data_IF_793597501211
#
_entry.id   IF_793597501211
#
_cell.length_a   1.000
_cell.length_b   1.000
_cell.length_c   1.000
_cell.angle_alpha   90.00
_cell.angle_beta   90.00
_cell.angle_gamma   90.00
#
_symmetry.space_group_name_H-M   'P 1'
#
loop_
_entity.id
_entity.type
_entity.pdbx_description
1 polymer ?
#
# COMPACT_ATOMS: atom_id res chain seq x y z
N UNK A 1 -4.89 -37.12 -18.23
CA UNK A 1 -4.37 -35.68 -17.93
C UNK A 1 -4.31 -35.91 -16.24
N UNK A 2 -3.17 -36.04 -15.49
CA UNK A 2 -2.41 -36.57 -14.36
C UNK A 2 -3.40 -35.26 -13.23
N UNK A 3 -3.47 -35.95 -12.34
CA UNK A 3 -3.86 -34.70 -10.94
C UNK A 3 -3.05 -33.79 -10.69
N UNK A 4 -1.68 -33.96 -10.74
CA UNK A 4 -0.45 -33.01 -10.82
C UNK A 4 -0.98 -32.15 -11.33
N UNK A 5 -1.02 -32.45 -13.06
CA UNK A 5 -1.37 -31.05 -14.35
C UNK A 5 -2.70 -29.94 -13.56
N UNK A 6 -3.38 -30.98 -13.53
CA UNK A 6 -4.99 -29.99 -12.59
C UNK A 6 -4.79 -29.14 -11.57
N UNK A 7 -3.78 -30.33 -10.32
CA UNK A 7 -3.25 -28.69 -9.48
C UNK A 7 -2.25 -27.61 -9.90
N UNK A 8 -1.57 -27.86 -10.26
CA UNK A 8 -0.38 -26.85 -11.16
C UNK A 8 -0.86 -25.99 -12.18
N UNK A 9 -2.39 -26.17 -12.73
CA UNK A 9 -3.43 -25.21 -13.13
C UNK A 9 -3.87 -24.29 -12.43
N UNK A 10 -4.37 -25.10 -11.22
CA UNK A 10 -5.30 -24.69 -10.44
C UNK A 10 -4.89 -23.49 -9.82
N UNK A 11 -2.80 -23.76 -9.15
CA UNK A 11 -2.53 -22.98 -8.55
C UNK A 11 -2.08 -21.65 -9.71
N UNK A 12 -1.71 -21.50 -10.60
CA UNK A 12 -1.75 -20.83 -12.19
C UNK A 12 -2.58 -19.92 -11.86
N UNK A 13 -3.80 -20.69 -11.96
CA UNK A 13 -5.62 -19.51 -12.02
C UNK A 13 -5.19 -18.59 -11.05
N UNK A 14 -5.30 -19.62 -9.77
CA UNK A 14 -5.79 -18.52 -8.49
C UNK A 14 -5.33 -17.47 -7.87
N UNK A 15 -3.67 -17.89 -7.80
CA UNK A 15 -2.79 -17.23 -7.49
C UNK A 15 -1.95 -15.83 -8.26
N UNK A 16 -1.11 -16.74 -9.42
CA UNK A 16 -0.50 -16.27 -10.79
C UNK A 16 -1.42 -15.24 -11.31
N UNK A 17 -2.36 -15.66 -12.02
CA UNK A 17 -3.06 -14.20 -12.55
C UNK A 17 -3.91 -12.93 -11.90
N UNK A 18 -4.24 -12.90 -10.61
CA UNK A 18 -4.45 -11.70 -10.17
C UNK A 18 -3.43 -11.12 -9.89
N UNK A 19 -1.95 -11.45 -9.34
CA UNK A 19 -0.70 -11.12 -8.70
C UNK A 19 -0.41 -10.30 -10.25
N UNK A 20 -0.41 -11.37 -11.37
CA UNK A 20 0.53 -10.61 -12.43
C UNK A 20 -0.44 -9.03 -13.16
N UNK A 21 -1.73 -9.33 -12.72
CA UNK A 21 -2.47 -8.42 -12.79
C UNK A 21 -2.25 -7.02 -12.22
N UNK A 22 -2.16 -7.28 -10.45
CA UNK A 22 -1.62 -6.49 -9.63
C UNK A 22 -0.34 -5.70 -9.88
N UNK A 23 0.62 -6.62 -10.34
CA UNK A 23 2.39 -5.95 -10.72
C UNK A 23 1.80 -5.19 -11.96
N UNK A 24 0.92 -5.22 -13.12
CA UNK A 24 0.72 -4.87 -14.26
C UNK A 24 -0.02 -3.39 -14.33
N UNK A 25 -0.91 -3.67 -12.88
CA UNK A 25 -1.75 -1.82 -12.76
C UNK A 25 -0.40 -1.25 -11.68
N UNK A 26 -0.02 -1.57 -10.77
CA UNK A 26 0.45 -0.84 -9.85
C UNK A 26 2.09 -0.36 -10.39
N UNK A 27 2.84 -1.09 -11.62
CA UNK A 27 3.65 -0.61 -12.78
C UNK A 27 3.19 0.74 -13.01
N UNK A 28 1.99 0.92 -14.47
CA UNK A 28 1.48 1.52 -14.91
C UNK A 28 0.87 2.85 -13.72
N UNK A 29 0.34 2.78 -12.70
CA UNK A 29 0.06 3.55 -11.75
C UNK A 29 1.15 4.37 -10.85
N UNK A 30 2.36 3.66 -10.86
CA UNK A 30 3.75 4.08 -10.84
C UNK A 30 4.20 5.19 -11.56
N UNK A 31 4.16 4.88 -12.61
CA UNK A 31 4.79 5.45 -13.86
C UNK A 31 3.84 7.30 -13.55
N UNK A 32 2.69 6.92 -13.71
CA UNK A 32 1.51 8.20 -13.59
C UNK A 32 1.97 8.76 -12.43
N UNK A 33 1.95 8.09 -11.20
CA UNK A 33 2.22 8.89 -10.05
C UNK A 33 4.04 9.61 -10.47
N UNK A 34 4.83 9.14 -10.76
CA UNK A 34 6.01 9.79 -11.09
C UNK A 34 6.13 10.65 -11.99
N UNK A 35 5.25 10.67 -13.34
CA UNK A 35 4.77 12.13 -13.47
C UNK A 35 4.05 13.18 -13.11
N UNK A 36 3.19 13.20 -12.08
CA UNK A 36 2.17 13.55 -11.36
C UNK A 36 3.58 14.71 -10.11
N UNK A 37 4.33 13.84 -9.94
CA UNK A 37 5.00 14.05 -8.78
C UNK A 37 6.39 14.62 -9.50
N UNK A 38 6.75 14.99 -10.69
CA UNK A 38 7.82 15.60 -11.27
C UNK A 38 6.78 16.94 -12.13
N UNK A 39 5.98 16.83 -12.06
CA UNK A 39 4.98 17.80 -12.65
C UNK A 39 4.69 18.76 -11.35
N UNK A 40 4.07 18.35 -10.25
CA UNK A 40 4.04 19.36 -9.34
C UNK A 40 5.28 19.86 -9.04
N UNK A 41 6.70 19.72 -9.06
CA UNK A 41 8.05 19.78 -8.68
C UNK A 41 8.45 20.57 -9.71
N UNK A 42 7.81 20.77 -10.93
CA UNK A 42 8.26 21.40 -11.88
C UNK A 42 7.43 22.48 -11.97
N UNK A 43 6.20 22.74 -11.74
CA UNK A 43 4.84 23.65 -11.50
C UNK A 43 5.80 24.43 -9.96
N UNK A 44 6.05 23.76 -9.08
CA UNK A 44 6.38 24.53 -7.48
C UNK A 44 7.32 25.39 -7.77
N UNK A 45 8.20 24.97 -9.22
CA UNK A 45 9.55 25.87 -9.18
C UNK A 45 9.83 26.71 -10.61
N UNK A 46 8.47 27.06 -10.90
CA UNK A 46 8.07 27.65 -11.86
C UNK A 46 7.74 29.11 -12.10
N UNK A 47 7.46 30.29 -12.74
CA UNK A 47 7.28 31.29 -12.75
C UNK A 47 5.61 31.36 -12.44
N UNK A 48 5.16 30.45 -12.49
CA UNK A 48 3.39 29.88 -11.74
C UNK A 48 3.44 29.18 -10.70
N UNK A 49 4.44 29.60 -9.99
CA UNK A 49 4.47 29.01 -8.13
C UNK A 49 3.39 29.35 -7.24
N UNK A 50 2.92 30.72 -7.88
CA UNK A 50 2.06 31.28 -6.92
C UNK A 50 0.74 30.57 -7.41
N UNK A 51 -0.12 30.23 -8.74
CA UNK A 51 -0.94 29.59 -8.97
C UNK A 51 -0.48 28.32 -8.34
N UNK A 52 0.22 27.29 -7.87
CA UNK A 52 0.13 26.22 -7.65
C UNK A 52 -0.42 25.98 -6.15
N UNK A 53 0.79 27.49 -5.42
CA UNK A 53 0.29 27.33 -3.77
C UNK A 53 -1.60 27.94 -3.78
N UNK A 54 -1.87 29.01 -4.81
CA UNK A 54 -3.66 29.26 -4.62
C UNK A 54 -4.36 28.59 -5.13
N UNK A 55 -3.68 27.15 -5.42
CA UNK A 55 -4.68 25.57 -6.19
C UNK A 55 -4.59 25.35 -4.48
N UNK A 56 -3.64 24.71 -3.42
CA UNK A 56 -3.37 23.61 -2.80
C UNK A 56 -4.48 24.77 -1.95
N UNK A 57 -3.96 26.17 -1.41
CA UNK A 57 -4.98 26.99 -0.21
C UNK A 57 -6.45 27.46 -1.41
N UNK A 58 -7.22 26.93 -2.24
CA UNK A 58 -8.24 27.03 -2.41
C UNK A 58 -9.12 26.55 -1.69
N UNK A 59 -10.22 27.37 -1.02
CA UNK A 59 -11.20 26.92 0.14
C UNK A 59 -12.40 26.31 -0.86
N UNK A 60 -12.75 25.20 -0.30
CA UNK A 60 -13.95 24.66 -0.85
C UNK A 60 -14.82 24.03 0.18
N UNK A 61 -15.98 24.45 0.43
CA UNK A 61 -17.23 24.11 1.21
C UNK A 61 -17.87 23.18 0.64
N UNK A 62 -18.30 21.55 1.29
CA UNK A 62 -18.63 20.75 0.91
C UNK A 62 -20.25 20.76 2.31
N UNK A 63 -21.00 21.11 1.59
CA UNK A 63 -22.25 20.88 2.41
C UNK A 63 -23.46 20.37 1.87
N UNK A 64 -23.64 19.12 3.05
CA UNK A 64 -24.96 18.53 2.84
C UNK A 64 -25.99 18.15 4.01
N UNK A 65 -26.97 18.88 3.66
CA UNK A 65 -28.14 19.00 4.54
C UNK A 65 -27.56 19.54 6.14
N UNK A 66 -27.21 20.62 5.93
CA UNK A 66 -26.33 21.80 7.13
C UNK A 66 -25.22 21.08 7.38
N UNK A 67 -24.43 19.65 7.43
CA UNK A 67 -23.31 19.51 8.15
C UNK A 67 -22.55 20.04 6.71
N UNK A 68 -21.48 20.75 7.08
CA UNK A 68 -20.43 21.43 6.46
C UNK A 68 -19.14 21.27 6.51
N UNK A 69 -18.10 20.71 5.40
CA UNK A 69 -16.59 20.23 5.92
C UNK A 69 -16.54 21.82 5.01
N UNK A 70 -15.41 22.52 5.72
CA UNK A 70 -14.89 23.98 4.85
C UNK A 70 -13.35 23.73 5.13
N UNK A 71 -12.51 23.15 3.88
CA UNK A 71 -11.63 22.92 4.22
C UNK A 71 -10.62 23.10 2.74
N UNK A 72 -9.18 23.77 2.57
CA UNK A 72 -8.80 23.52 1.32
C UNK A 72 -8.81 22.56 1.22
N UNK A 73 -8.55 22.51 -0.57
CA UNK A 73 -8.69 21.39 -1.44
C UNK A 73 -7.71 20.39 -0.83
N UNK A 74 -5.99 20.78 -0.57
CA UNK A 74 -4.97 20.38 0.48
C UNK A 74 -5.42 19.16 1.23
N UNK A 75 -6.22 19.69 2.33
CA UNK A 75 -7.16 19.31 3.68
C UNK A 75 -7.85 18.08 2.67
N UNK A 76 -8.39 18.16 1.92
CA UNK A 76 -9.73 17.24 1.36
C UNK A 76 -8.96 16.09 0.35
N UNK A 77 -7.74 16.45 -0.57
CA UNK A 77 -6.42 15.66 -0.96
C UNK A 77 -6.19 14.24 0.22
N UNK A 78 -5.46 15.45 1.34
CA UNK A 78 -5.06 14.90 2.41
C UNK A 78 -5.77 13.72 3.68
N UNK A 79 -6.66 14.65 3.69
CA UNK A 79 -7.62 13.52 4.84
C UNK A 79 -9.02 12.91 4.13
N UNK A 80 -9.88 12.90 2.94
CA UNK A 80 -10.82 12.23 2.32
C UNK A 80 -9.89 11.43 1.22
N UNK A 81 -9.13 11.56 0.22
CA UNK A 81 -8.73 11.00 -0.81
C UNK A 81 -7.61 9.42 -0.12
N UNK A 82 -6.46 10.34 1.13
CA UNK A 82 -6.06 9.24 1.79
C UNK A 82 -6.54 8.49 2.75
N UNK A 83 -7.95 8.51 3.16
CA UNK A 83 -9.28 7.60 3.68
C UNK A 83 -8.62 6.66 2.83
N UNK A 84 -9.45 6.83 1.38
CA UNK A 84 -10.12 6.06 0.43
C UNK A 84 -8.76 4.82 0.18
N UNK A 85 -7.52 5.79 -0.05
CA UNK A 85 -6.74 5.09 -0.10
C UNK A 85 -6.47 3.66 1.05
N UNK A 86 -6.42 4.20 2.57
CA UNK A 86 -6.41 3.95 3.71
C UNK A 86 -7.12 2.70 3.67
N UNK A 87 -8.50 3.02 3.19
CA UNK A 87 -9.55 1.88 2.82
C UNK A 87 -9.13 0.47 2.05
N UNK A 88 -8.21 0.86 0.56
CA UNK A 88 -8.31 -0.29 0.23
C UNK A 88 -7.00 -1.12 0.62
N UNK A 89 -5.91 0.03 1.49
CA UNK A 89 -4.72 -0.79 1.92
C UNK A 89 -5.39 -1.56 3.13
N UNK A 90 -6.44 -1.18 3.98
CA UNK A 90 -6.88 -2.20 5.03
C UNK A 90 -7.57 -3.18 4.65
N UNK A 91 -8.37 -3.30 3.21
CA UNK A 91 -8.91 -4.46 2.94
C UNK A 91 -7.57 -5.39 2.30
N UNK A 92 -6.54 -4.91 1.29
CA UNK A 92 -5.57 -5.63 1.24
C UNK A 92 -4.74 -6.39 2.48
N UNK A 93 -4.79 -5.74 3.16
CA UNK A 93 -4.10 -6.39 5.25
C UNK A 93 -4.90 -7.20 5.40
N UNK A 94 -6.62 -7.16 5.45
CA UNK A 94 -7.42 -8.06 5.52
C UNK A 94 -7.14 -9.26 4.89
N UNK A 95 -7.17 -9.63 3.95
CA UNK A 95 -7.20 -10.39 2.77
C UNK A 95 -6.19 -11.03 2.89
N UNK A 96 -4.35 -10.40 2.86
CA UNK A 96 -3.27 -11.17 3.53
C UNK A 96 -3.09 -11.61 5.03
N UNK A 97 -3.94 -11.35 6.28
CA UNK A 97 -4.25 -11.65 7.48
C UNK A 97 -4.84 -12.72 7.24
N UNK A 98 -6.42 -13.13 6.47
CA UNK A 98 -7.41 -14.23 6.70
C UNK A 98 -6.78 -14.99 5.73
N UNK A 99 -6.50 -14.68 4.34
CA UNK A 99 -6.30 -15.71 3.37
C UNK A 99 -4.91 -15.97 2.52
N UNK A 100 -4.16 -14.72 2.75
CA UNK A 100 -3.09 -14.65 2.18
C UNK A 100 -1.67 -15.29 2.95
N UNK A 101 -0.59 -14.90 2.39
CA UNK A 101 0.63 -14.89 2.94
C UNK A 101 0.93 -14.39 4.23
N UNK A 102 -0.12 -13.58 4.79
CA UNK A 102 0.38 -13.54 6.56
C UNK A 102 -0.54 -14.16 7.40
N UNK A 103 -1.33 -15.60 6.34
CA UNK A 103 -2.26 -15.80 7.37
C UNK A 103 -1.08 -16.92 8.32
N UNK A 104 -0.82 -17.22 9.32
CA UNK A 104 -0.18 -17.67 10.00
C UNK A 104 1.26 -17.22 10.26
N UNK A 105 1.78 -17.76 12.01
CA UNK A 105 3.27 -17.02 12.09
C UNK A 105 4.20 -17.69 11.34
N UNK A 106 4.54 -19.29 10.53
CA UNK A 106 5.26 -19.59 10.19
C UNK A 106 5.49 -18.94 8.53
N UNK A 107 4.12 -18.25 7.89
CA UNK A 107 4.59 -17.85 6.63
C UNK A 107 4.89 -15.98 6.77
N UNK A 108 3.86 -15.62 7.95
CA UNK A 108 3.93 -14.21 8.32
C UNK A 108 5.31 -13.64 9.36
N UNK A 109 6.25 -14.29 9.84
CA UNK A 109 7.42 -13.89 10.62
C UNK A 109 8.32 -12.66 9.48
N UNK A 110 8.94 -13.76 8.54
CA UNK A 110 9.82 -13.04 7.56
C UNK A 110 9.78 -11.91 7.01
N UNK A 111 7.87 -11.51 6.83
CA UNK A 111 8.01 -10.16 6.07
C UNK A 111 7.31 -9.19 7.50
N UNK A 112 6.56 -10.13 8.42
CA UNK A 112 6.93 -9.03 9.61
C UNK A 112 8.00 -9.09 10.28
N UNK A 113 8.88 -9.63 10.60
CA UNK A 113 10.16 -9.26 11.27
C UNK A 113 11.21 -8.22 10.13
N UNK A 114 10.85 -8.43 9.12
CA UNK A 114 11.37 -7.51 8.08
C UNK A 114 10.92 -6.40 8.17
N UNK A 115 9.52 -5.88 8.32
CA UNK A 115 8.59 -4.59 8.18
C UNK A 115 9.55 -4.28 9.64
N UNK A 116 9.06 -4.43 11.04
CA UNK A 116 9.78 -4.36 11.75
C UNK A 116 10.84 -3.86 11.92
N UNK A 117 11.95 -4.46 11.03
CA UNK A 117 13.40 -3.93 11.38
C UNK A 117 13.61 -2.67 9.87
N UNK A 118 12.54 -2.30 9.09
CA UNK A 118 12.64 -1.51 8.14
C UNK A 118 11.68 0.21 8.74
N UNK A 119 10.91 -0.42 9.62
CA UNK A 119 10.46 0.80 10.71
C UNK A 119 11.41 1.73 11.95
N UNK A 120 12.14 -0.06 12.45
CA UNK A 120 12.92 0.81 13.57
C UNK A 120 14.55 1.26 12.73
N UNK A 121 14.98 0.79 12.04
CA UNK A 121 16.27 1.00 11.67
C UNK A 121 16.01 2.84 11.13
N UNK A 122 15.08 3.08 10.06
CA UNK A 122 15.23 4.60 9.92
C UNK A 122 14.49 5.17 10.72
N UNK A 123 13.73 4.41 11.56
CA UNK A 123 13.01 5.92 12.89
C UNK A 123 14.83 6.03 13.74
N UNK A 124 15.71 5.02 14.48
CA UNK A 124 16.72 5.24 14.79
C UNK A 124 18.23 6.42 14.06
N UNK A 125 18.25 6.12 12.93
CA UNK A 125 18.64 6.82 12.36
C UNK A 125 18.62 8.66 12.14
N UNK A 126 17.05 8.43 12.30
CA UNK A 126 16.33 9.55 12.33
C UNK A 126 16.46 10.38 13.21
N UNK A 127 15.98 9.52 15.07
CA UNK A 127 16.67 10.19 15.66
C UNK A 127 18.15 10.56 16.75
N UNK A 128 18.92 9.91 16.03
CA UNK A 128 20.34 9.67 16.04
C UNK A 128 20.54 11.48 15.53
N UNK A 129 20.47 11.83 14.38
CA UNK A 129 20.63 12.75 13.61
C UNK A 129 19.35 14.40 14.02
N UNK A 130 18.53 14.30 14.34
CA UNK A 130 17.15 14.92 14.42
C UNK A 130 16.66 14.85 15.97
N UNK A 131 17.00 13.61 16.66
CA UNK A 131 16.34 13.73 17.75
C UNK A 131 16.39 15.05 18.88
N UNK A 132 17.19 15.69 19.15
CA UNK A 132 17.95 16.66 19.41
C UNK A 132 17.53 18.19 18.98
N UNK A 133 16.84 18.20 17.73
CA UNK A 133 16.52 19.37 17.32
C UNK A 133 15.09 19.69 17.06
N UNK A 134 14.42 20.72 16.68
CA UNK A 134 13.25 21.25 16.31
C UNK A 134 12.33 20.14 15.11
N UNK A 135 13.09 19.24 14.99
CA UNK A 135 12.93 17.81 13.64
C UNK A 135 12.70 16.39 14.00
N UNK A 136 12.52 16.90 15.70
CA UNK A 136 12.38 15.56 16.48
C UNK A 136 11.15 14.26 16.21
N UNK A 137 9.94 15.38 16.40
CA UNK A 137 8.87 14.57 15.59
C UNK A 137 8.34 14.15 14.54
N UNK A 138 9.34 14.40 13.56
CA UNK A 138 9.69 13.89 11.91
C UNK A 138 9.96 12.50 11.87
N UNK A 139 10.33 11.48 12.94
CA UNK A 139 11.34 10.95 13.43
C UNK A 139 9.99 9.02 12.63
N UNK A 140 8.73 9.63 12.33
CA UNK A 140 8.18 8.17 11.94
C UNK A 140 8.53 8.53 10.13
N UNK A 141 8.88 9.80 9.51
CA UNK A 141 8.39 10.10 8.26
C UNK A 141 9.41 9.02 7.65
N UNK A 142 10.72 8.57 7.40
CA UNK A 142 11.25 7.47 7.23
C UNK A 142 10.98 6.18 7.15
N UNK A 143 10.25 6.11 8.08
CA UNK A 143 9.67 4.53 8.36
C UNK A 143 8.71 4.01 7.08
N UNK A 144 8.42 4.64 6.23
CA UNK A 144 7.35 4.36 5.13
C UNK A 144 7.46 4.24 4.07
N UNK A 145 7.15 2.95 3.43
CA UNK A 145 7.47 2.70 2.17
C UNK A 145 6.46 2.90 0.91
N UNK A 146 6.18 3.59 0.34
CA UNK A 146 5.63 3.84 -1.19
C UNK A 146 5.25 2.00 -1.91
N UNK A 147 4.53 1.32 -1.69
CA UNK A 147 4.15 0.41 -2.58
C UNK A 147 4.05 0.38 -3.87
N UNK A 148 3.14 1.01 -4.08
CA UNK A 148 2.83 1.62 -5.48
C UNK A 148 4.59 1.56 -6.44
N UNK A 149 5.14 2.30 -5.77
CA UNK A 149 6.71 3.23 -6.77
C UNK A 149 7.65 1.90 -6.32
N UNK A 150 7.49 1.91 -5.25
CA UNK A 150 8.52 0.42 -5.46
C UNK A 150 8.15 -1.08 -5.84
N UNK A 151 7.01 -1.53 -6.31
CA UNK A 151 6.51 -2.57 -7.27
C UNK A 151 6.85 -2.28 -8.53
N UNK A 152 6.16 -0.65 -8.23
CA UNK A 152 7.09 -0.25 -10.14
C UNK A 152 7.79 -0.33 -10.64
N UNK A 153 8.83 -0.09 -10.02
CA UNK A 153 10.64 0.07 -9.76
C UNK A 153 11.07 -1.58 -9.98
N UNK A 154 10.29 -2.64 -9.42
CA UNK A 154 10.87 -3.69 -9.56
C UNK A 154 10.35 -3.76 -10.71
N UNK A 155 8.90 -4.02 -11.00
CA UNK A 155 8.79 -4.27 -12.17
C UNK A 155 9.32 -4.05 -13.51
N UNK A 156 10.15 -3.11 -13.57
CA UNK A 156 11.30 -2.79 -14.29
C UNK A 156 12.41 -4.01 -14.82
N UNK A 157 12.72 -4.38 -13.85
CA UNK A 157 13.58 -5.61 -14.09
C UNK A 157 12.39 -6.92 -14.59
N UNK A 158 11.29 -6.95 -14.07
CA UNK A 158 10.50 -7.88 -15.26
C UNK A 158 10.73 -9.42 -14.60
N UNK A 159 11.04 -10.39 -15.13
CA UNK A 159 10.99 -11.24 -15.09
C UNK A 159 12.44 -12.15 -13.99
N UNK A 160 13.13 -11.29 -14.15
CA UNK A 160 14.51 -11.34 -13.60
C UNK A 160 14.16 -11.74 -11.86
N UNK A 161 13.15 -11.09 -11.48
CA UNK A 161 12.88 -11.12 -10.08
C UNK A 161 12.11 -12.50 -9.91
N UNK A 162 12.48 -13.36 -8.84
CA UNK A 162 12.12 -14.40 -8.73
C UNK A 162 10.64 -14.13 -7.94
N UNK A 163 9.79 -15.10 -7.85
CA UNK A 163 8.34 -14.76 -7.54
C UNK A 163 8.53 -14.75 -5.68
N UNK A 164 9.47 -15.69 -4.86
CA UNK A 164 9.54 -15.23 -3.52
C UNK A 164 10.26 -13.95 -3.41
N UNK A 165 10.54 -13.34 -3.81
CA UNK A 165 11.32 -12.18 -3.77
C UNK A 165 10.14 -11.13 -4.20
N UNK A 166 9.04 -10.88 -4.67
CA UNK A 166 8.28 -9.80 -5.24
C UNK A 166 7.25 -9.87 -4.28
N UNK A 167 6.92 -11.23 -3.91
CA UNK A 167 5.68 -11.76 -2.37
C UNK A 167 6.18 -11.39 -1.74
N UNK A 168 7.34 -11.35 -0.96
CA UNK A 168 8.22 -10.67 0.01
C UNK A 168 8.03 -8.89 0.53
N UNK A 169 8.30 -8.62 -0.81
CA UNK A 169 8.04 -7.11 -0.96
C UNK A 169 6.65 -6.66 -1.07
N UNK A 170 6.15 -7.14 -1.10
CA UNK A 170 4.63 -7.03 -1.11
C UNK A 170 4.18 -7.32 0.62
N UNK A 171 4.35 -8.43 0.75
CA UNK A 171 4.09 -8.78 2.24
C UNK A 171 4.43 -7.85 3.13
N UNK A 172 5.90 -7.46 3.63
CA UNK A 172 6.70 -6.65 4.19
C UNK A 172 6.19 -5.24 3.97
N UNK A 173 5.74 -4.26 2.25
CA UNK A 173 5.12 -3.27 2.56
C UNK A 173 3.86 -2.93 2.96
N UNK A 174 3.14 -4.13 3.27
CA UNK A 174 1.82 -4.36 3.37
C UNK A 174 1.51 -4.41 5.52
N UNK A 175 2.70 -5.24 6.08
CA UNK A 175 3.38 -4.90 7.38
C UNK A 175 3.88 -3.61 7.81
N UNK A 176 4.56 -2.69 6.93
CA UNK A 176 5.38 -1.71 6.82
C UNK A 176 4.09 -0.49 7.08
N UNK A 177 3.08 -0.43 6.25
CA UNK A 177 1.85 0.46 6.02
C UNK A 177 0.78 0.32 7.72
N UNK A 178 0.76 -0.74 7.62
CA UNK A 178 0.26 -1.26 9.09
C UNK A 178 0.62 -0.71 10.10
N UNK A 179 1.96 -0.98 10.36
CA UNK A 179 2.67 0.11 11.13
C UNK A 179 2.86 1.52 11.37
N UNK A 180 2.95 1.60 10.08
CA UNK A 180 2.52 3.86 9.72
C UNK A 180 1.61 4.12 10.29
N UNK A 181 -0.04 3.44 9.91
CA UNK A 181 -1.14 3.38 10.48
C UNK A 181 -1.07 4.03 12.13
N UNK A 182 -0.59 2.74 12.45
CA UNK A 182 -0.37 2.71 13.87
C UNK A 182 0.12 4.06 14.52
N UNK A 183 1.48 4.28 13.92
CA UNK A 183 2.58 4.68 14.45
C UNK A 183 1.36 6.91 14.08
N UNK A 184 1.15 6.46 13.27
CA UNK A 184 -0.01 8.11 12.98
C UNK A 184 -0.63 7.89 14.19
N UNK A 185 -1.44 6.92 14.09
CA UNK A 185 -2.86 6.83 15.50
C UNK A 185 -2.16 6.98 16.48
N UNK A 186 -1.01 6.80 17.19
CA UNK A 186 -0.25 6.92 18.50
C UNK A 186 0.22 8.22 19.04
N UNK A 187 0.80 8.67 17.82
CA UNK A 187 2.04 9.77 18.03
C UNK A 187 1.78 10.93 17.35
N UNK A 188 0.71 11.06 16.26
CA UNK A 188 0.30 12.13 15.36
C UNK A 188 -0.73 12.81 15.35
N UNK A 189 -1.57 12.67 16.56
CA UNK A 189 -2.83 13.14 16.93
C UNK A 189 -2.95 13.59 18.35
N UNK A 190 -2.79 15.12 18.01
CA UNK A 190 -2.65 15.92 19.33
C UNK A 190 -4.09 16.08 20.26
N UNK A 191 -5.17 16.55 20.09
CA UNK A 191 -6.50 16.72 21.19
C UNK A 191 -7.45 15.50 20.35
N UNK A 192 -8.33 14.60 21.42
CA UNK A 192 -9.59 13.96 20.79
C UNK A 192 -10.25 13.97 21.93
N UNK A 193 -11.46 14.50 20.56
CA UNK A 193 -12.63 14.83 21.35
C UNK A 193 -13.50 13.61 21.14
N UNK A 194 -13.60 13.27 22.50
CA UNK A 194 -14.55 11.60 22.73
C UNK A 194 -15.37 11.62 21.90
N UNK A 195 -16.73 12.58 21.75
CA UNK A 195 -17.95 12.05 21.38
C UNK A 195 -17.85 11.76 19.98
N UNK A 196 -17.26 12.75 19.04
CA UNK A 196 -16.90 12.26 17.70
C UNK A 196 -16.33 11.04 17.31
N UNK A 197 -15.20 10.74 18.50
CA UNK A 197 -14.79 9.31 18.06
C UNK A 197 -15.44 8.19 18.19
N UNK A 198 -16.17 8.27 19.40
CA UNK A 198 -17.25 7.32 20.08
C UNK A 198 -18.19 6.59 18.89
N UNK A 199 -18.61 7.62 18.31
CA UNK A 199 -20.01 7.71 17.03
C UNK A 199 -19.20 6.91 16.01
N UNK A 200 -17.44 7.74 15.89
CA UNK A 200 -16.53 6.84 14.16
C UNK A 200 -17.03 5.19 14.56
N UNK A 201 -16.67 5.12 15.99
CA UNK A 201 -16.36 3.52 16.53
C UNK A 201 -17.34 3.12 16.30
N UNK A 202 -18.59 3.60 16.89
CA UNK A 202 -20.03 2.91 16.85
C UNK A 202 -20.29 2.62 15.50
N UNK A 203 -20.06 3.53 14.98
CA UNK A 203 -20.38 3.09 13.26
C UNK A 203 -19.45 2.07 12.37
N UNK A 204 -18.21 2.07 13.06
CA UNK A 204 -17.61 0.37 12.51
C UNK A 204 -17.99 -0.24 12.87
N UNK A 205 -18.75 -0.59 14.39
CA UNK A 205 -18.96 -1.67 14.91
C UNK A 205 -20.69 -2.10 14.47
N UNK A 206 -21.56 -0.99 14.10
CA UNK A 206 -22.70 -1.11 12.82
C UNK A 206 -22.46 -1.77 11.56
N UNK A 207 -21.21 -1.84 10.92
CA UNK A 207 -20.57 -2.02 9.63
C UNK A 207 -20.22 -3.38 9.81
N UNK A 208 -19.47 -3.38 11.01
CA UNK A 208 -19.25 -5.20 11.23
C UNK A 208 -20.14 -6.06 11.91
N UNK A 209 -21.21 -5.42 12.39
CA UNK A 209 -22.13 -6.30 12.62
C UNK A 209 -23.23 -6.69 11.75
N UNK A 210 -23.73 -5.66 10.80
CA UNK A 210 -23.96 -5.68 9.39
C UNK A 210 -23.41 -6.33 8.34
N UNK A 211 -21.83 -6.81 8.71
CA UNK A 211 -20.90 -7.82 7.76
C UNK A 211 -21.39 -9.52 8.29
N UNK A 212 -21.44 -9.27 9.49
CA UNK A 212 -21.45 -10.65 10.18
C UNK A 212 -22.90 -11.00 10.10
N UNK A 213 -24.04 -10.05 10.02
CA UNK A 213 -25.34 -10.68 9.81
C UNK A 213 -25.47 -11.26 8.18
N UNK A 214 -24.07 -11.52 7.50
CA UNK A 214 -25.00 -12.05 6.08
C UNK A 214 -25.00 -10.55 4.73
N UNK A 215 -24.93 -9.34 5.72
CA UNK A 215 -24.81 -8.16 4.64
C UNK A 215 -23.40 -7.71 3.54
N UNK A 216 -23.50 -7.62 2.76
CA UNK A 216 -22.83 -7.21 1.51
C UNK A 216 -23.09 -6.20 0.79
N UNK A 217 -24.17 -5.55 1.00
CA UNK A 217 -24.46 -4.29 0.07
C UNK A 217 -23.02 -2.92 0.25
N UNK A 218 -22.42 -3.25 -0.71
CA UNK A 218 -21.69 -2.07 -1.33
C UNK A 218 -21.85 -0.98 -0.37
N UNK A 219 -23.08 -0.36 -0.72
CA UNK A 219 -23.65 1.44 -0.75
C UNK A 219 -23.63 1.59 0.80
N UNK A 220 -24.52 0.22 1.74
CA UNK A 220 -24.11 0.41 3.05
C UNK A 220 -22.75 0.70 4.18
N UNK A 221 -21.70 -0.20 3.66
CA UNK A 221 -20.62 0.36 3.97
C UNK A 221 -19.80 1.75 3.16
N UNK A 222 -20.22 1.86 2.03
CA UNK A 222 -20.01 3.45 2.02
C UNK A 222 -20.44 4.65 2.78
N UNK A 223 -22.16 4.11 2.81
CA UNK A 223 -22.75 5.08 3.74
C UNK A 223 -22.21 4.94 5.45
N UNK A 224 -22.17 3.99 6.28
CA UNK A 224 -21.53 4.25 6.97
C UNK A 224 -20.05 4.51 7.21
N UNK A 225 -19.26 4.03 6.28
CA UNK A 225 -17.63 4.46 5.85
C UNK A 225 -18.06 6.07 5.62
N UNK A 226 -18.64 7.11 5.39
CA UNK A 226 -18.79 8.45 5.25
C UNK A 226 -19.27 8.83 6.51
N UNK A 227 -20.11 8.25 6.89
CA UNK A 227 -20.58 8.61 8.61
C UNK A 227 -19.28 8.74 9.81
N UNK A 228 -18.51 7.75 9.11
CA UNK A 228 -17.50 7.09 10.19
C UNK A 228 -16.47 8.40 9.89
N UNK A 229 -16.00 8.28 8.48
CA UNK A 229 -15.05 9.57 8.15
C UNK A 229 -15.10 10.82 8.87
N UNK A 230 -16.25 11.64 8.25
CA UNK A 230 -16.45 12.62 9.15
C UNK A 230 -16.55 12.74 10.38
N UNK A 231 -17.37 11.65 11.82
CA UNK A 231 -17.18 11.52 12.90
C UNK A 231 -15.60 11.45 13.61
N UNK A 232 -14.62 10.91 12.87
CA UNK A 232 -13.59 10.70 13.10
C UNK A 232 -12.53 12.08 12.53
N UNK A 233 -13.04 13.00 10.88
CA UNK A 233 -12.60 14.23 11.02
C UNK A 233 -12.97 14.92 12.19
N UNK A 234 -13.94 15.42 13.10
CA UNK A 234 -14.50 15.89 14.47
C UNK A 234 -13.64 15.73 15.45
N UNK A 235 -13.35 14.13 15.65
CA UNK A 235 -12.35 13.83 16.74
C UNK A 235 -11.08 14.13 17.17
N UNK A 236 -10.39 14.75 15.63
CA UNK A 236 -8.80 15.36 16.31
C UNK A 236 -8.57 14.06 15.92
N UNK A 237 -8.35 13.01 15.81
CA UNK A 237 -7.79 11.76 15.24
C UNK A 237 -7.60 11.71 13.77
N UNK A 238 -6.74 11.79 12.87
CA UNK A 238 -6.49 11.38 11.54
C UNK A 238 -7.69 10.40 11.38
N UNK A 239 -8.34 11.14 10.32
CA UNK A 239 -9.36 11.05 9.39
C UNK A 239 -9.21 9.26 8.89
N UNK A 240 -8.09 9.20 7.86
CA UNK A 240 -7.61 8.35 7.39
C UNK A 240 -7.65 6.79 8.10
N UNK A 241 -7.94 7.25 9.14
CA UNK A 241 -7.70 5.81 10.32
C UNK A 241 -9.35 5.30 10.12
N UNK A 242 -10.31 6.03 9.99
CA UNK A 242 -11.35 5.34 9.81
C UNK A 242 -11.56 4.70 8.02
N UNK A 243 -10.25 5.03 7.53
CA UNK A 243 -11.09 4.26 6.44
C UNK A 243 -10.31 2.57 6.50
N UNK A 244 -8.97 2.45 7.42
CA UNK A 244 -8.80 1.05 7.96
C UNK A 244 -9.53 0.72 8.64
N UNK A 245 -10.24 1.05 9.44
CA UNK A 245 -11.04 0.54 10.46
C UNK A 245 -12.31 0.07 9.39
N UNK A 246 -12.76 0.78 8.64
CA UNK A 246 -13.80 0.22 8.04
C UNK A 246 -13.72 -0.70 7.04
N UNK A 247 -12.27 -0.69 6.43
CA UNK A 247 -12.13 -1.83 5.85
C UNK A 247 -11.86 -3.44 6.45
N UNK A 248 -11.94 -3.30 7.84
CA UNK A 248 -12.24 -4.37 8.36
C UNK A 248 -13.11 -4.75 9.10
N UNK A 249 -14.32 -3.77 8.78
CA UNK A 249 -15.64 -4.33 9.03
C UNK A 249 -16.23 -5.30 7.43
N UNK A 250 -15.69 -5.04 6.78
CA UNK A 250 -16.05 -5.49 5.06
C UNK A 250 -16.08 -7.07 5.09
N UNK A 251 -16.96 -7.93 4.96
CA UNK A 251 -16.74 -9.34 5.12
C UNK A 251 -15.85 -9.78 4.18
N UNK A 252 -15.15 -10.90 4.12
CA UNK A 252 -14.45 -11.32 3.56
C UNK A 252 -15.28 -12.97 3.25
N UNK A 253 -15.42 -13.15 2.69
CA UNK A 253 -16.64 -14.67 2.21
C UNK A 253 -15.49 -15.85 1.39
N UNK A 254 -15.73 -16.72 1.51
CA UNK A 254 -14.64 -17.76 0.79
C UNK A 254 -15.63 -18.37 -0.14
N UNK A 255 -14.74 -17.74 -1.49
CA UNK A 255 -15.17 -18.54 -2.47
C UNK A 255 -15.58 -20.19 -2.38
N UNK A 256 -16.84 -21.06 -2.82
CA UNK A 256 -16.97 -22.11 -2.54
C UNK A 256 -15.64 -22.80 -3.27
N UNK A 257 -15.31 -24.30 -3.39
CA UNK A 257 -14.09 -25.11 -3.40
C UNK A 257 -14.43 -24.99 -5.47
N UNK A 258 -13.64 -24.87 -5.72
CA UNK A 258 -13.65 -24.70 -7.34
C UNK A 258 -14.00 -25.92 -8.04
N UNK A 259 -13.92 -27.31 -7.09
CA UNK A 259 -14.10 -28.25 -7.31
C UNK A 259 -15.56 -28.33 -7.37
N UNK A 260 -16.50 -28.15 -6.18
CA UNK A 260 -17.48 -27.93 -6.09
C UNK A 260 -18.62 -26.98 -6.82
N UNK A 261 -17.75 -25.83 -7.67
CA UNK A 261 -18.37 -24.93 -8.72
C UNK A 261 -18.37 -25.97 -10.03
N UNK A 262 -17.09 -26.64 -10.26
CA UNK A 262 -16.83 -27.42 -11.44
C UNK A 262 -18.05 -28.65 -11.53
N UNK A 263 -18.54 -29.13 -10.65
CA UNK A 263 -19.34 -29.83 -10.17
C UNK A 263 -20.61 -29.59 -10.54
N UNK A 264 -21.11 -28.46 -10.22
CA UNK A 264 -22.55 -27.65 -10.57
C UNK A 264 -21.92 -27.07 -11.94
N UNK A 265 -21.36 -27.16 -12.42
CA UNK A 265 -21.32 -26.17 -13.96
C UNK A 265 -21.72 -27.59 -15.03
N UNK A 266 -20.52 -28.82 -14.75
CA UNK A 266 -20.24 -29.61 -15.51
C UNK A 266 -21.90 -30.14 -16.43
N UNK A 267 -22.83 -30.35 -15.68
CA UNK A 267 -24.05 -30.11 -16.15
C UNK A 267 -25.23 -29.68 -16.79
N UNK A 268 -25.00 -28.02 -16.74
CA UNK A 268 -25.48 -27.12 -17.03
C UNK A 268 -24.89 -26.64 -18.19
N UNK A 269 -23.45 -27.01 -18.91
CA UNK A 269 -23.16 -26.39 -20.09
C UNK A 269 -23.12 -27.58 -21.44
N UNK A 270 -24.15 -28.66 -20.75
CA UNK A 270 -24.58 -29.33 -22.03
C UNK A 270 -25.96 -28.60 -22.50
N UNK A 271 -26.02 -28.32 -23.59
CA UNK A 271 -26.86 -27.79 -24.31
C UNK A 271 -27.40 -26.92 -25.80
N UNK A 272 -28.06 -26.67 -26.20
CA UNK A 272 -27.85 -25.29 -27.42
C UNK A 272 -27.17 -24.17 -27.42
N UNK A 273 -26.37 -23.59 -28.08
CA UNK A 273 -25.64 -22.52 -27.77
C UNK A 273 -26.56 -21.13 -27.21
N UNK A 274 -27.87 -21.00 -27.81
CA UNK A 274 -28.52 -20.24 -26.92
C UNK A 274 -28.96 -20.33 -25.16
N UNK A 275 -28.45 -21.62 -25.06
CA UNK A 275 -29.24 -22.29 -23.32
C UNK A 275 -27.89 -22.07 -22.48
N UNK A 276 -26.79 -21.78 -23.84
CA UNK A 276 -25.15 -21.89 -22.98
C UNK A 276 -24.92 -20.39 -22.69
N UNK A 277 -25.69 -19.67 -23.50
CA UNK A 277 -25.87 -18.10 -23.46
C UNK A 277 -26.51 -17.29 -22.16
N UNK A 278 -27.65 -18.22 -21.87
CA UNK A 278 -28.81 -17.61 -20.68
C UNK A 278 -27.85 -18.61 -19.45
N UNK A 279 -27.12 -19.30 -19.36
CA UNK A 279 -27.04 -20.53 -18.19
C UNK A 279 -25.35 -19.39 -17.61
N UNK A 280 -24.68 -19.28 -18.97
CA UNK A 280 -23.54 -18.33 -18.50
C UNK A 280 -23.88 -16.78 -18.00
N UNK A 281 -24.76 -16.38 -18.78
CA UNK A 281 -25.51 -14.83 -17.98
C UNK A 281 -25.86 -15.25 -16.30
N UNK A 282 -26.55 -16.13 -15.95
CA UNK A 282 -27.24 -16.63 -14.66
C UNK A 282 -25.81 -17.29 -13.72
N UNK A 283 -24.44 -17.64 -14.36
CA UNK A 283 -23.53 -18.09 -13.65
C UNK A 283 -22.72 -16.54 -13.24
N UNK A 284 -22.77 -15.79 -14.35
CA UNK A 284 -22.02 -14.72 -13.85
C UNK A 284 -22.65 -14.03 -12.96
N UNK A 285 -24.32 -14.09 -12.84
CA UNK A 285 -25.21 -13.32 -11.90
C UNK A 285 -24.50 -14.12 -10.38
N UNK A 286 -24.48 -15.69 -10.39
CA UNK A 286 -24.61 -16.31 -9.16
C UNK A 286 -22.69 -16.06 -8.79
N UNK A 287 -22.16 -15.79 -9.76
CA UNK A 287 -20.29 -15.29 -9.35
C UNK A 287 -20.63 -13.93 -8.64
N UNK A 288 -20.81 -13.09 -9.46
CA UNK A 288 -20.68 -11.70 -8.78
C UNK A 288 -21.76 -11.98 -7.40
N UNK A 289 -22.63 -12.59 -7.15
CA UNK A 289 -23.57 -12.79 -5.72
C UNK A 289 -22.82 -12.78 -4.80
N UNK A 290 -22.18 -14.15 -4.79
CA UNK A 290 -21.20 -14.92 -4.54
C UNK A 290 -19.82 -14.28 -4.18
N UNK A 291 -19.26 -13.37 -4.93
CA UNK A 291 -17.82 -12.49 -4.43
C UNK A 291 -18.01 -12.19 -3.82
N UNK A 292 -16.77 -12.49 -2.84
CA UNK A 292 -16.81 -11.46 -1.77
C UNK A 292 -16.81 -10.10 -1.41
N UNK A 293 -17.66 -9.39 -0.76
CA UNK A 293 -17.77 -7.69 -0.65
C UNK A 293 -16.07 -7.45 -0.66
N UNK A 294 -15.18 -7.49 -0.35
CA UNK A 294 -14.19 -7.57 0.39
C UNK A 294 -13.34 -7.41 -1.15
N UNK A 295 -13.63 -8.55 -1.96
CA UNK A 295 -12.82 -8.48 -3.27
C UNK A 295 -13.46 -7.61 -4.73
N UNK A 296 -15.23 -7.35 -4.19
CA UNK A 296 -15.77 -6.07 -5.05
C UNK A 296 -15.16 -4.91 -4.60
N UNK A 297 -14.67 -4.42 -3.83
CA UNK A 297 -14.08 -2.96 -3.36
C UNK A 297 -12.75 -2.95 -3.73
N UNK A 298 -11.79 -4.23 -3.54
CA UNK A 298 -10.61 -3.79 -3.61
C UNK A 298 -10.46 -3.78 -5.53
N UNK A 299 -11.21 -4.87 -6.02
CA UNK A 299 -10.96 -4.79 -7.89
C UNK A 299 -11.47 -3.48 -8.40
N UNK A 300 -12.21 -3.12 -7.75
CA UNK A 300 -13.60 -1.62 -8.12
C UNK A 300 -12.15 -0.23 -8.29
N UNK A 301 -12.03 -0.63 -6.85
CA UNK A 301 -11.22 0.61 -6.30
C UNK A 301 -9.64 1.06 -6.81
N UNK A 302 -9.19 -0.50 -6.46
CA UNK A 302 -7.72 -0.25 -7.06
C UNK A 302 -6.97 0.53 -8.09
N UNK A 303 -7.85 0.53 -9.57
CA UNK A 303 -7.19 1.49 -10.47
C UNK A 303 -7.91 3.11 -9.81
N UNK A 304 -8.36 3.54 -9.07
CA UNK A 304 -9.12 4.40 -8.86
C UNK A 304 -7.80 4.62 -7.95
N UNK A 305 -7.28 4.10 -6.91
CA UNK A 305 -6.04 4.27 -6.13
C UNK A 305 -5.14 4.78 -7.02
N UNK A 306 -4.22 4.04 -7.85
CA UNK A 306 -3.10 3.83 -8.73
C UNK A 306 -3.38 5.03 -9.65
N UNK A 307 -4.21 5.50 -10.35
CA UNK A 307 -4.36 6.28 -11.26
C UNK A 307 -4.83 7.39 -11.12
N UNK A 308 -5.62 7.48 -10.25
CA UNK A 308 -6.17 8.82 -9.42
C UNK A 308 -5.82 9.53 -8.11
N UNK A 309 -6.39 8.67 -7.31
CA UNK A 309 -5.96 9.47 -6.02
C UNK A 309 -4.58 9.40 -5.55
N UNK A 310 -3.46 8.62 -5.90
CA UNK A 310 -1.85 8.79 -5.57
C UNK A 310 -1.41 9.89 -6.53
N UNK A 311 -2.08 9.75 -7.74
CA UNK A 311 -1.11 10.85 -8.81
C UNK A 311 -1.61 12.22 -7.93
N UNK A 312 -3.14 12.44 -7.69
CA UNK A 312 -3.43 13.56 -7.34
C UNK A 312 -2.79 13.89 -5.97
N UNK A 313 -2.72 13.00 -5.02
CA UNK A 313 -1.92 13.38 -3.98
C UNK A 313 -0.35 13.74 -3.84
N UNK A 314 0.39 12.83 -4.91
CA UNK A 314 1.59 13.41 -5.34
C UNK A 314 1.45 14.65 -5.81
N UNK A 315 0.56 15.31 -7.10
CA UNK A 315 0.71 16.28 -7.23
C UNK A 315 0.51 17.53 -6.28
N UNK A 316 -0.50 17.30 -4.93
CA UNK A 316 -0.61 18.55 -4.42
C UNK A 316 0.64 18.71 -2.97
N UNK A 317 1.28 17.19 -2.78
CA UNK A 317 2.36 17.10 -1.77
C UNK A 317 3.81 17.13 -2.41
N UNK A 318 4.31 16.81 -3.55
CA UNK A 318 5.57 16.55 -3.99
C UNK A 318 6.10 17.94 -4.53
N UNK A 319 5.54 19.13 -4.60
CA UNK A 319 5.59 20.34 -5.38
C UNK A 319 6.06 21.38 -4.11
N UNK A 320 7.75 21.15 -3.71
CA UNK A 320 8.62 21.51 -3.07
C UNK A 320 9.08 22.74 -3.96
N UNK A 321 9.66 24.37 -3.14
CA UNK A 321 9.76 24.84 -3.78
C UNK A 321 11.43 25.29 -3.35
N UNK A 322 12.48 24.59 -4.49
CA UNK A 322 13.96 25.31 -4.44
C UNK A 322 14.57 26.58 -4.92
N UNK A 323 13.06 27.58 -5.59
CA UNK A 323 14.39 28.09 -5.96
C UNK A 323 14.21 29.59 -5.05
N UNK A 324 13.39 30.06 -4.32
CA UNK A 324 13.65 30.58 -3.11
C UNK A 324 14.65 31.15 -2.05
N UNK A 325 16.04 30.28 -2.85
CA UNK A 325 17.26 30.87 -1.74
C UNK A 325 17.01 30.42 -0.51
N UNK A 326 16.48 30.05 0.11
CA UNK A 326 15.95 29.57 1.73
C UNK A 326 16.10 27.78 2.08
N UNK A 327 16.21 27.09 0.94
CA UNK A 327 16.83 25.65 1.10
C UNK A 327 17.87 25.33 1.25
N UNK A 328 18.35 25.59 2.40
CA UNK A 328 19.33 24.87 2.65
C UNK A 328 19.25 22.82 2.54
N UNK A 329 20.60 22.29 2.58
CA UNK A 329 20.40 21.11 2.73
C UNK A 329 20.46 21.37 4.30
N UNK A 330 19.16 21.13 5.07
CA UNK A 330 19.68 20.86 6.60
C UNK A 330 19.45 20.06 7.40
N UNK A 331 19.41 19.47 8.56
CA UNK A 331 18.77 18.68 9.58
C UNK A 331 17.75 17.83 8.98
N UNK A 332 17.31 18.06 8.54
CA UNK A 332 15.55 17.52 8.69
C UNK A 332 15.98 16.81 6.91
N UNK A 333 16.15 17.15 5.75
CA UNK A 333 16.67 16.85 4.78
C UNK A 333 17.47 15.52 4.82
N UNK A 334 18.78 15.63 5.64
CA UNK A 334 19.82 14.61 5.66
C UNK A 334 19.25 13.53 7.08
N UNK A 335 18.80 14.07 8.04
CA UNK A 335 18.00 12.44 8.66
C UNK A 335 17.23 11.64 8.01
N UNK A 336 16.24 12.67 7.14
CA UNK A 336 15.17 11.49 6.38
C UNK A 336 15.70 10.71 5.16
N UNK A 337 16.42 11.87 4.54
CA UNK A 337 17.44 10.84 2.99
C UNK A 337 18.56 9.50 4.17
N UNK A 338 18.80 9.82 5.07
CA UNK A 338 19.97 9.12 5.17
C UNK A 338 18.66 7.73 6.10
N UNK A 339 18.11 7.86 6.85
CA UNK A 339 17.04 7.07 6.73
C UNK A 339 16.72 6.15 6.38
N UNK A 340 15.69 6.63 5.33
CA UNK A 340 15.62 6.31 4.00
C UNK A 340 16.58 4.85 3.05
N UNK A 341 17.27 5.42 2.93
CA UNK A 341 18.58 5.20 2.09
C UNK A 341 19.44 4.28 2.77
N UNK A 342 19.59 4.41 4.12
CA UNK A 342 20.81 3.61 5.10
C UNK A 342 19.69 2.89 5.72
N UNK A 343 19.21 3.32 6.57
CA UNK A 343 18.36 3.27 7.80
C UNK A 343 17.29 1.61 7.49
N UNK A 344 16.19 1.73 5.96
CA UNK A 344 15.67 1.39 5.50
C UNK A 344 16.27 -0.29 4.94
N UNK A 345 17.35 -0.27 4.34
CA UNK A 345 18.19 -1.42 3.97
C UNK A 345 18.74 -2.39 4.97
N UNK A 346 19.24 -1.64 5.42
CA UNK A 346 20.35 -1.88 7.23
C UNK A 346 19.21 -2.54 7.91
N UNK A 347 17.92 -1.92 8.00
CA UNK A 347 17.00 -2.80 9.51
C UNK A 347 16.64 -3.59 8.56
N UNK A 348 15.91 -3.67 7.48
CA UNK A 348 15.35 -5.05 6.66
C UNK A 348 16.57 -5.96 6.90
N UNK A 349 17.52 -6.04 6.63
CA UNK A 349 18.34 -7.04 6.12
C UNK A 349 19.01 -7.38 7.67
N UNK A 350 19.03 -6.44 8.58
CA UNK A 350 19.52 -6.77 10.07
C UNK A 350 18.55 -7.29 10.70
N UNK A 351 16.91 -7.00 10.56
CA UNK A 351 16.55 -7.47 11.39
C UNK A 351 15.88 -9.09 10.68
N UNK A 352 15.95 -9.23 9.44
CA UNK A 352 15.54 -10.73 8.89
C UNK A 352 17.32 -11.62 9.17
N UNK A 353 17.80 -11.49 9.19
CA UNK A 353 18.97 -11.97 9.84
C UNK A 353 19.32 -12.51 11.25
N UNK A 354 18.74 -11.26 12.02
CA UNK A 354 18.51 -11.89 13.47
C UNK A 354 17.51 -12.61 13.38
N UNK A 355 16.77 -12.69 12.80
CA UNK A 355 15.36 -13.98 12.34
C UNK A 355 15.59 -15.27 12.73
N UNK A 356 16.38 -15.18 11.17
CA UNK A 356 17.07 -16.09 10.76
C UNK A 356 18.12 -17.08 11.92
N UNK A 357 18.39 -15.93 12.51
CA UNK A 357 19.89 -16.71 13.27
C UNK A 357 19.01 -17.26 14.91
N UNK A 358 18.02 -16.34 15.05
CA UNK A 358 17.19 -16.72 16.74
C UNK A 358 16.53 -18.46 15.85
N UNK A 359 16.37 -18.67 14.20
CA UNK A 359 15.69 -20.01 14.13
C UNK A 359 13.93 -19.63 14.44
N UNK A 360 13.70 -18.34 14.17
CA UNK A 360 12.62 -17.95 13.79
C UNK A 360 11.46 -18.49 12.69
N UNK A 361 12.62 -18.24 12.04
CA UNK A 361 12.21 -19.21 10.27
C UNK A 361 13.36 -19.50 9.43
N UNK A 362 12.98 -20.18 8.59
CA UNK A 362 13.92 -20.40 7.45
C UNK A 362 14.08 -19.54 6.33
N UNK A 363 15.59 -19.22 5.88
CA UNK A 363 14.94 -18.23 5.07
C UNK A 363 15.43 -19.03 3.32
N UNK A 364 14.45 -18.96 2.24
CA UNK A 364 14.11 -19.39 1.14
C UNK A 364 15.56 -19.11 0.83
N UNK A 365 16.47 -19.82 -0.58
CA UNK A 365 17.24 -20.07 -1.26
C UNK A 365 17.56 -18.46 -2.07
N UNK A 366 16.39 -18.52 -2.55
CA UNK A 366 15.72 -16.98 -3.27
C UNK A 366 16.11 -16.06 -2.57
N UNK A 367 16.30 -15.68 -1.34
CA UNK A 367 16.41 -14.43 -0.20
C UNK A 367 17.58 -14.44 0.42
N UNK A 368 19.05 -14.65 -0.52
CA UNK A 368 20.16 -14.22 -0.27
C UNK A 368 20.21 -12.75 0.38
N UNK A 369 21.51 -12.63 1.10
CA UNK A 369 22.14 -11.26 1.44
C UNK A 369 21.67 -10.40 0.17
N UNK A 370 22.31 -10.54 -0.31
CA UNK A 370 22.37 -9.61 -1.67
C UNK A 370 21.26 -9.60 -2.04
N UNK A 371 20.54 -10.18 -2.28
CA UNK A 371 18.85 -9.88 -2.74
C UNK A 371 17.97 -8.83 -2.08
N UNK A 372 17.64 -9.72 -0.45
CA UNK A 372 17.68 -8.67 0.28
C UNK A 372 17.50 -7.45 0.76
N UNK A 373 19.25 -6.92 0.25
CA UNK A 373 19.94 -5.48 0.69
C UNK A 373 19.26 -4.79 -0.92
N UNK A 374 19.29 -5.25 -1.81
CA UNK A 374 18.07 -4.79 -2.98
C UNK A 374 16.78 -4.44 -2.96
N UNK A 375 15.90 -5.63 -2.30
CA UNK A 375 14.54 -5.13 -1.37
C UNK A 375 14.59 -4.38 -0.58
N UNK A 376 15.67 -3.91 -0.01
CA UNK A 376 15.98 -2.57 0.79
C UNK A 376 15.70 -1.71 0.64
N UNK A 377 16.39 -1.59 0.04
CA UNK A 377 16.94 -0.46 -1.19
C UNK A 377 15.61 -0.03 -1.80
N UNK A 378 14.28 -0.99 -2.43
CA UNK A 378 13.17 -0.49 -3.06
C UNK A 378 12.67 -0.06 -1.84
N UNK A 379 12.82 -0.55 -0.60
CA UNK A 379 11.83 -0.22 0.79
C UNK A 379 11.90 1.25 1.27
N UNK A 380 13.35 1.56 0.78
CA UNK A 380 13.88 2.99 0.79
C UNK A 380 13.15 4.16 0.36
N UNK A 381 11.96 3.69 -0.71
CA UNK A 381 11.06 4.73 -1.40
C UNK A 381 10.39 5.14 -0.77
N UNK A 382 10.27 6.22 -0.04
CA UNK A 382 9.16 6.48 1.09
C UNK A 382 8.17 7.08 0.53
N UNK A 383 8.39 7.92 -0.31
CA UNK A 383 7.54 8.74 -1.19
C UNK A 383 6.59 9.17 -0.99
N UNK A 384 5.16 8.40 -1.75
CA UNK A 384 3.61 9.42 -0.84
C UNK A 384 3.49 8.98 0.92
N UNK A 385 4.09 7.99 1.48
CA UNK A 385 3.86 7.68 2.56
C UNK A 385 4.62 8.48 3.49
N UNK A 386 5.89 9.06 2.99
CA UNK A 386 6.75 9.48 3.83
C UNK A 386 6.21 11.05 3.62
N UNK A 387 5.93 11.41 2.44
CA UNK A 387 5.02 12.66 2.47
C UNK A 387 4.07 13.34 3.24
N UNK A 388 3.45 12.01 3.38
CA UNK A 388 1.86 12.20 4.10
C UNK A 388 1.94 12.11 5.81
N UNK A 389 3.41 11.06 5.85
CA UNK A 389 3.99 11.43 7.69
C UNK A 389 4.43 12.88 7.78
N UNK A 390 5.03 13.56 7.08
CA UNK A 390 5.58 14.46 7.10
C UNK A 390 4.73 15.51 7.03
N UNK A 391 3.80 15.66 5.92
CA UNK A 391 2.44 16.36 6.40
C UNK A 391 1.75 16.41 8.10
N UNK A 392 1.79 15.79 8.25
CA UNK A 392 0.93 15.52 9.67
C UNK A 392 2.38 15.87 10.70
N UNK A 393 3.15 15.37 11.02
CA UNK A 393 4.25 16.03 11.61
C UNK A 393 5.34 17.20 11.74
N UNK A 394 5.09 18.09 10.78
CA UNK A 394 5.29 19.19 10.61
C UNK A 394 4.11 20.62 9.92
N UNK A 395 3.81 21.05 11.06
CA UNK A 395 2.78 22.30 10.79
C UNK A 395 3.55 23.34 10.52
N UNK A 396 4.94 23.84 10.37
CA UNK A 396 5.75 24.74 9.68
C UNK A 396 5.79 24.43 8.17
N UNK A 397 5.42 25.22 7.27
CA UNK A 397 6.11 25.13 5.80
C UNK A 397 7.39 25.02 5.84
N UNK A 398 8.37 25.77 6.45
CA UNK A 398 9.78 25.15 5.74
C UNK A 398 10.13 24.22 6.49
N UNK A 399 10.35 23.83 7.88
CA UNK A 399 10.12 22.70 7.99
C UNK A 399 9.62 21.44 7.13
N UNK A 400 8.61 21.40 6.79
CA UNK A 400 7.80 20.53 6.00
C UNK A 400 8.90 20.60 4.70
N UNK A 401 8.90 21.55 3.99
CA UNK A 401 9.69 21.46 2.81
C UNK A 401 10.81 21.22 3.10
N UNK A 402 11.76 21.19 3.84
CA UNK A 402 12.98 21.28 3.97
C UNK A 402 12.93 19.30 4.22
N UNK A 403 12.30 19.00 4.64
CA UNK A 403 11.68 17.32 5.23
C UNK A 403 11.31 16.45 3.84
N UNK A 404 10.26 17.21 2.82
CA UNK A 404 9.95 16.94 1.83
C UNK A 404 10.98 16.72 0.58
N UNK A 405 11.91 17.53 0.76
CA UNK A 405 12.88 17.14 -0.07
C UNK A 405 13.93 15.94 0.23
N UNK A 406 14.18 15.48 1.69
CA UNK A 406 14.99 14.77 2.25
C UNK A 406 14.57 13.48 1.22
N UNK A 407 13.16 13.36 1.56
CA UNK A 407 12.12 11.91 0.92
C UNK A 407 11.79 12.27 -0.71
N UNK A 408 12.16 12.53 -1.29
CA UNK A 408 11.86 13.14 -2.69
C UNK A 408 13.29 12.75 -3.20
N UNK A 409 14.34 13.32 -2.76
CA UNK A 409 16.03 12.98 -3.02
C UNK A 409 16.38 11.51 -2.64
N UNK A 410 15.59 10.79 -1.50
CA UNK A 410 15.88 9.62 -0.86
C UNK A 410 15.04 8.65 -1.69
N UNK A 411 13.89 8.63 -1.98
CA UNK A 411 12.84 7.98 -2.86
C UNK A 411 13.44 7.90 -4.02
N UNK A 412 14.13 8.80 -5.01
CA UNK A 412 14.82 8.36 -6.47
C UNK A 412 15.79 8.07 -6.19
N UNK A 413 16.92 8.33 -5.47
CA UNK A 413 18.42 7.69 -5.17
C UNK A 413 18.02 6.01 -4.97
N UNK A 414 16.96 5.69 -3.74
CA UNK A 414 16.77 4.61 -3.52
C UNK A 414 16.00 3.11 -4.74
N UNK A 415 15.93 4.06 -5.56
CA UNK A 415 14.73 3.37 -6.71
C UNK A 415 15.98 3.35 -7.75
N UNK A 416 16.54 4.26 -8.24
CA UNK A 416 17.95 3.94 -8.95
C UNK A 416 18.79 3.02 -8.46
N UNK A 417 19.41 2.92 -7.35
CA UNK A 417 20.17 2.17 -6.76
C UNK A 417 19.35 0.04 -6.27
N UNK A 418 18.13 0.66 -6.26
CA UNK A 418 17.46 -0.62 -5.90
C UNK A 418 17.83 -1.15 -7.22
N UNK A 419 17.28 -0.85 -8.29
CA UNK A 419 16.92 -1.32 -9.47
C UNK A 419 18.44 -2.02 -10.09
N UNK A 420 19.82 -0.84 -9.81
CA UNK A 420 20.99 -1.25 -10.66
C UNK A 420 21.57 -2.17 -9.34
N UNK A 421 21.39 -2.19 -8.34
CA UNK A 421 21.95 -3.33 -7.75
C UNK A 421 21.82 -4.81 -8.00
N UNK A 422 19.43 -4.59 -7.89
CA UNK A 422 19.06 -6.02 -8.15
C UNK A 422 19.59 -6.28 -10.09
N UNK A 423 19.72 -5.66 -10.47
CA UNK A 423 19.83 -5.81 -12.30
C UNK A 423 21.20 -6.70 -12.19
N UNK A 424 21.97 -6.28 -11.41
CA UNK A 424 23.37 -6.91 -11.05
C UNK A 424 23.61 -7.89 -10.29
N UNK A 425 22.72 -8.13 -9.15
CA UNK A 425 22.63 -9.56 -8.53
C UNK A 425 22.09 -10.44 -8.47
N UNK A 426 20.52 -10.42 -9.65
CA UNK A 426 20.01 -10.98 -10.35
C UNK A 426 20.63 -11.94 -11.52
N UNK A 427 19.98 -12.89 -11.36
CA UNK A 427 20.65 -13.62 -13.25
C UNK A 427 19.75 -12.97 -13.96
N UNK A 428 20.29 -12.68 -15.50
CA UNK A 428 19.73 -12.54 -16.60
C UNK A 428 18.74 -13.24 -17.07
N UNK A 429 18.59 -14.65 -17.04
CA UNK A 429 17.99 -15.52 -17.10
C UNK A 429 16.87 -15.55 -16.08
N UNK A 430 15.75 -16.40 -16.03
CA UNK A 430 14.88 -16.59 -14.96
C UNK A 430 15.32 -18.52 -15.13
N UNK A 431 16.17 -18.76 -14.22
CA UNK A 431 15.86 -20.31 -13.81
C UNK A 431 14.66 -21.05 -14.03
N UNK A 432 14.93 -21.76 -15.45
CA UNK A 432 14.07 -22.57 -16.10
C UNK A 432 13.17 -23.49 -14.85
N UNK A 433 12.38 -23.47 -14.56
CA UNK A 433 11.60 -24.70 -14.19
C UNK A 433 12.09 -25.73 -14.60
N UNK A 434 12.78 -26.67 -13.46
CA UNK A 434 12.82 -27.84 -14.26
C UNK A 434 11.84 -28.89 -15.28
N UNK A 435 11.85 -28.92 -16.82
CA UNK A 435 11.24 -29.99 -17.56
C UNK A 435 10.57 -30.94 -16.16
N UNK A 436 9.53 -30.89 -16.54
CA UNK A 436 9.07 -32.65 -15.58
C UNK A 436 9.41 -33.77 -16.35
N UNK A 437 10.55 -35.10 -16.10
CA UNK A 437 11.11 -35.26 -16.43
C UNK A 437 10.35 -36.28 -16.86
N UNK A 438 10.24 -36.38 -18.61
CA UNK A 438 9.62 -37.56 -19.41
C UNK A 438 9.46 -39.23 -18.44
N UNK A 439 8.19 -39.15 -17.99
CA UNK A 439 8.16 -40.31 -17.41
C UNK A 439 8.25 -41.47 -18.59
N UNK A 440 9.57 -42.43 -18.11
CA UNK A 440 10.17 -43.60 -18.77
C UNK A 440 9.14 -44.54 -18.70
N UNK A 441 7.88 -44.47 -19.57
CA UNK A 441 6.92 -45.61 -19.44
C UNK A 441 7.70 -46.69 -20.23
N UNK A 442 7.96 -47.79 -19.25
CA UNK A 442 8.45 -48.78 -19.23
C UNK A 442 7.29 -49.70 -18.67
#
# INVERSE_FOLDING_TARGET
MTASAAAASSIRRQVILPFRRFFETASAGGAVLIAAAGFAFLWANSPWAPAYEAMKHAQTTATIAGVGVDKSLAHWVNDFLMALFFFVVGLEIKRELVAGELRGWSRAALPVIGALGGMVGPALIYVMIAGSTAYAPGWGVPMATDIAFAVGVLALIGDRVPYGLKVFLLAFAIVDDLGAVIVIALFYTPDVAVLPLVISLATCLLAAAYGRQGGGRPIVFVILGAIAWYAMLKSGVHATIAGVLMAFTVPLRQVPDAAALGEALTPRLSGSPERIEVELHSLEALIEERRSPLHNFEHKLQPYVAFLIMPIFALFNAGVNVTGGTLEIGIGTLAVFLGLLIGKPVGIVGAVMLGSWLKLYRLPPEMNLRALFGMGLLGGIGFTMSLFIADLAFPDPVMLDEVKLGVLCASVVAAFLGLAWLRWVLPASPAALPDPEPSSVT
#
